data_IF_404298339874
#
_entry.id   IF_404298339874
#
_cell.length_a   1.000
_cell.length_b   1.000
_cell.length_c   1.000
_cell.angle_alpha   90.00
_cell.angle_beta   90.00
_cell.angle_gamma   90.00
#
_symmetry.space_group_name_H-M   'P 1'
#
loop_
_entity.id
_entity.type
_entity.pdbx_description
1 polymer ?
#
# COMPACT_ATOMS: atom_id res chain seq x y z
N UNK A 1 -0.01 26.56 -5.82
CA UNK A 1 1.06 25.88 -5.00
C UNK A 1 1.23 26.05 -3.93
N UNK A 2 1.06 27.53 -3.15
CA UNK A 2 1.40 28.03 -1.60
C UNK A 2 1.23 26.81 -0.46
N UNK A 3 -0.18 26.85 -0.97
CA UNK A 3 -0.75 25.47 0.49
C UNK A 3 -0.09 24.17 0.86
N UNK A 4 0.83 23.68 -0.38
CA UNK A 4 1.45 22.97 -0.33
C UNK A 4 3.08 22.75 -0.27
N UNK A 5 3.20 23.67 -0.50
CA UNK A 5 4.98 24.57 -0.37
C UNK A 5 5.20 24.94 0.77
N UNK A 6 4.37 25.08 1.72
CA UNK A 6 4.86 25.96 3.63
C UNK A 6 5.28 25.10 3.81
N UNK A 7 6.31 25.68 5.08
CA UNK A 7 6.84 24.89 6.10
C UNK A 7 6.11 23.97 7.14
N UNK A 8 6.53 23.23 7.30
CA UNK A 8 5.96 21.90 8.19
C UNK A 8 4.45 21.34 7.58
N UNK A 9 4.42 21.70 6.43
CA UNK A 9 3.21 20.94 6.18
C UNK A 9 3.00 19.86 5.57
N UNK A 10 4.21 18.85 5.51
CA UNK A 10 4.30 17.29 5.68
C UNK A 10 4.17 16.65 6.95
N UNK A 11 4.23 17.36 7.99
CA UNK A 11 4.40 17.41 9.45
C UNK A 11 2.86 17.68 9.81
N UNK A 12 2.01 17.90 9.41
CA UNK A 12 1.06 18.42 10.42
C UNK A 12 0.53 17.14 10.23
N UNK A 13 -0.74 16.87 10.97
CA UNK A 13 -1.34 15.92 11.17
C UNK A 13 -2.55 15.93 10.68
N UNK A 14 -3.32 14.86 10.24
CA UNK A 14 -4.61 14.75 9.57
C UNK A 14 -5.07 13.18 10.03
N UNK A 15 -6.78 13.72 10.33
CA UNK A 15 -7.27 12.29 10.85
C UNK A 15 -7.45 11.71 9.45
N UNK A 16 -7.48 9.91 9.78
CA UNK A 16 -7.91 9.30 8.78
C UNK A 16 -8.51 8.38 9.76
N UNK A 17 -9.94 8.53 9.69
CA UNK A 17 -10.72 7.67 10.68
C UNK A 17 -10.63 6.57 9.73
N UNK A 18 -10.66 6.19 8.73
CA UNK A 18 -10.86 4.94 7.81
C UNK A 18 -9.83 3.78 8.10
N UNK A 19 -8.30 4.61 8.61
CA UNK A 19 -7.39 3.51 8.86
C UNK A 19 -6.62 4.03 10.45
N UNK A 20 -7.32 4.55 11.48
CA UNK A 20 -7.20 4.29 12.78
C UNK A 20 -7.86 5.80 13.44
N UNK A 21 -7.96 5.44 14.87
CA UNK A 21 -8.75 6.41 15.56
C UNK A 21 -7.07 7.62 15.83
N UNK A 22 -6.56 7.90 15.02
CA UNK A 22 -5.19 8.39 15.88
C UNK A 22 -4.94 9.40 14.38
N UNK A 23 -4.88 10.41 14.89
CA UNK A 23 -4.67 11.33 13.34
C UNK A 23 -2.92 10.98 12.70
N UNK A 24 -2.41 11.17 11.59
CA UNK A 24 -1.20 10.61 11.48
C UNK A 24 -0.52 11.86 10.17
N UNK A 25 0.80 12.10 10.13
CA UNK A 25 1.57 13.21 9.77
C UNK A 25 0.96 13.41 8.22
N UNK A 26 1.21 14.40 7.54
CA UNK A 26 0.82 14.58 6.23
C UNK A 26 1.37 13.34 4.80
N UNK A 27 2.64 13.38 5.59
CA UNK A 27 3.98 12.52 5.07
C UNK A 27 3.47 10.98 4.98
N UNK A 28 2.66 10.64 6.27
CA UNK A 28 2.11 9.44 6.54
C UNK A 28 0.64 8.91 5.67
N UNK A 29 0.03 9.91 5.98
CA UNK A 29 -1.01 9.94 4.53
C UNK A 29 -1.07 9.82 3.24
N UNK A 30 0.21 10.78 3.00
CA UNK A 30 0.70 10.55 1.56
C UNK A 30 0.95 9.13 0.86
N UNK A 31 2.13 8.30 2.37
CA UNK A 31 2.38 7.33 2.08
C UNK A 31 1.38 5.97 2.51
N UNK A 32 0.66 6.17 2.75
CA UNK A 32 -0.53 5.31 2.88
C UNK A 32 -1.00 5.19 0.73
N UNK A 33 -1.55 6.43 0.63
CA UNK A 33 -2.19 6.51 -0.82
C UNK A 33 -1.03 6.18 -1.67
N UNK A 34 0.14 6.44 -1.34
CA UNK A 34 1.43 5.51 -2.24
C UNK A 34 0.95 4.11 -2.73
N UNK A 35 1.27 3.50 -1.20
CA UNK A 35 1.10 1.65 -1.56
C UNK A 35 -0.87 1.43 -1.79
N UNK A 36 -1.48 2.28 -1.56
CA UNK A 36 -2.52 2.51 -2.34
C UNK A 36 -2.93 1.84 -3.74
N UNK A 37 -2.68 2.85 -3.93
CA UNK A 37 -2.20 3.12 -5.86
C UNK A 37 -1.13 1.87 -6.56
N UNK A 38 -0.18 1.80 -5.65
CA UNK A 38 1.07 0.83 -6.54
C UNK A 38 0.19 -0.30 -6.15
N UNK A 39 -0.18 -0.76 -5.48
CA UNK A 39 -1.62 -1.90 -5.58
C UNK A 39 -2.64 -2.39 -6.00
N UNK A 40 -3.29 -0.48 -6.36
CA UNK A 40 -4.61 -0.98 -7.32
C UNK A 40 -4.20 -0.69 -8.66
N UNK A 41 -2.96 0.22 -9.19
CA UNK A 41 -2.24 -0.26 -10.12
C UNK A 41 -2.23 -1.52 -10.60
N UNK A 42 -1.31 -2.44 -9.95
CA UNK A 42 -1.31 -3.89 -10.11
C UNK A 42 -2.76 -4.58 -10.80
N UNK A 43 -3.85 -4.39 -9.58
CA UNK A 43 -5.04 -5.05 -9.32
C UNK A 43 -5.56 -4.71 -11.12
N UNK A 44 -5.77 -3.57 -11.39
CA UNK A 44 -6.13 -3.10 -13.12
C UNK A 44 -5.38 -3.62 -13.94
N UNK A 45 -4.02 -3.49 -13.46
CA UNK A 45 -3.14 -4.09 -14.99
C UNK A 45 -3.34 -5.84 -15.20
N UNK A 46 -3.35 -6.70 -13.80
CA UNK A 46 -4.04 -7.42 -14.17
C UNK A 46 -5.15 -7.92 -14.68
N UNK A 47 -6.24 -7.70 -14.08
CA UNK A 47 -7.87 -7.48 -14.46
C UNK A 47 -7.50 -7.35 -16.14
N UNK A 48 -6.48 -6.21 -16.59
CA UNK A 48 -6.42 -5.67 -18.26
C UNK A 48 -5.27 -7.10 -18.72
N UNK A 49 -4.92 -8.34 -18.44
CA UNK A 49 -3.72 -8.87 -18.75
C UNK A 49 -2.49 -8.24 -19.40
N UNK A 50 -2.39 -7.02 -18.75
CA UNK A 50 -1.31 -6.32 -18.81
C UNK A 50 -0.53 -6.24 -17.66
N UNK A 51 1.10 -5.84 -17.83
CA UNK A 51 2.11 -5.64 -17.04
C UNK A 51 2.07 -4.51 -16.62
N UNK A 52 2.59 -3.90 -15.00
CA UNK A 52 2.20 -2.33 -14.76
C UNK A 52 3.79 -2.56 -14.45
N UNK A 53 4.47 -1.32 -14.64
CA UNK A 53 6.27 -1.28 -14.17
C UNK A 53 6.15 0.13 -13.40
N UNK A 54 7.27 -0.24 -12.14
CA UNK A 54 7.38 1.08 -11.21
C UNK A 54 9.14 1.52 -11.07
N UNK A 55 9.69 2.41 -11.37
CA UNK A 55 10.83 3.11 -10.74
C UNK A 55 11.12 2.13 -9.53
N UNK A 56 12.04 1.64 -9.26
CA UNK A 56 12.36 0.65 -8.08
C UNK A 56 12.51 1.83 -6.68
N UNK A 57 12.89 3.15 -6.51
CA UNK A 57 12.57 3.48 -5.56
C UNK A 57 11.20 4.07 -4.95
N UNK A 58 9.89 3.72 -6.16
CA UNK A 58 8.14 3.61 -5.47
C UNK A 58 8.35 2.63 -5.16
N UNK A 59 8.93 1.58 -5.59
CA UNK A 59 8.39 0.09 -5.18
C UNK A 59 9.52 -0.22 -3.48
N UNK A 60 10.34 0.41 -3.54
CA UNK A 60 11.15 0.26 -2.13
C UNK A 60 10.45 1.24 -1.21
N UNK A 61 9.40 2.08 -1.60
CA UNK A 61 8.72 3.27 -0.81
C UNK A 61 7.24 2.31 -0.16
N UNK A 62 7.00 1.64 -1.00
CA UNK A 62 5.89 1.20 -1.29
C UNK A 62 5.94 0.02 -0.46
N UNK A 63 7.02 -0.76 -0.43
CA UNK A 63 7.29 -2.16 0.62
C UNK A 63 7.88 -1.52 1.83
N UNK A 64 8.25 -0.49 1.89
CA UNK A 64 8.43 -0.37 3.28
C UNK A 64 7.00 0.08 4.30
N UNK A 65 6.14 0.51 3.52
CA UNK A 65 5.06 1.14 3.29
C UNK A 65 3.85 -0.51 4.29
N UNK A 66 4.11 -1.36 3.16
CA UNK A 66 3.32 -3.05 3.09
C UNK A 66 3.74 -3.35 4.21
N UNK A 67 5.08 -3.38 4.43
CA UNK A 67 5.49 -4.02 5.91
C UNK A 67 5.35 -3.53 7.27
N UNK A 68 4.70 -2.22 7.16
CA UNK A 68 4.74 -1.57 8.57
C UNK A 68 2.59 -1.65 8.88
N UNK A 69 2.00 -2.72 7.65
CA UNK A 69 0.75 -2.83 7.75
C UNK A 69 1.01 -3.91 9.12
N UNK A 70 -0.33 -4.10 10.27
CA UNK A 70 -0.16 -4.97 10.62
C UNK A 70 -0.58 -6.07 10.13
N UNK A 71 -0.31 -6.97 11.10
CA UNK A 71 -0.33 -8.62 10.51
C UNK A 71 -0.92 -9.34 11.49
N UNK A 72 -1.53 -10.77 11.41
CA UNK A 72 -1.83 -11.38 12.23
C UNK A 72 -3.31 -11.08 12.59
N UNK A 73 -3.70 -11.37 13.32
CA UNK A 73 -5.13 -11.63 13.87
C UNK A 73 -6.22 -10.21 13.48
N UNK A 74 -5.38 -9.32 13.18
CA UNK A 74 -5.80 -8.00 12.35
C UNK A 74 -6.43 -8.25 11.57
N UNK A 75 -5.81 -9.29 10.43
CA UNK A 75 -6.61 -9.50 9.19
C UNK A 75 -7.39 -10.87 8.79
N UNK A 76 -7.81 -11.17 10.32
CA UNK A 76 -8.67 -11.93 10.10
C UNK A 76 -10.39 -11.93 10.31
N UNK A 77 -10.16 -10.44 10.90
CA UNK A 77 -11.68 -9.82 10.88
C UNK A 77 -12.61 -9.96 9.97
N UNK A 78 -14.01 -9.82 9.99
CA UNK A 78 -14.59 -9.27 9.29
C UNK A 78 -14.85 -7.92 8.62
N UNK A 79 -14.07 -7.77 7.12
CA UNK A 79 -14.22 -5.80 6.89
C UNK A 79 -12.87 -5.68 7.54
N UNK A 80 -11.76 -6.47 7.34
CA UNK A 80 -10.15 -5.99 7.47
C UNK A 80 -9.72 -5.51 6.22
N UNK A 81 -9.27 -4.15 6.20
CA UNK A 81 -8.76 -3.65 5.29
C UNK A 81 -7.46 -4.45 4.31
N UNK A 82 -7.04 -5.54 4.77
CA UNK A 82 -5.74 -6.57 3.97
C UNK A 82 -6.14 -8.03 4.40
N UNK A 83 -6.22 -8.24 3.33
CA UNK A 83 -5.91 -10.11 3.92
C UNK A 83 -4.62 -10.44 4.36
N UNK A 84 -5.17 -11.80 4.60
CA UNK A 84 -3.51 -12.08 4.81
C UNK A 84 -2.61 -12.25 4.42
N UNK A 85 -1.40 -11.93 4.44
CA UNK A 85 -0.31 -12.37 3.85
C UNK A 85 -0.32 -13.76 2.79
N UNK A 86 0.36 -13.82 1.69
CA UNK A 86 0.22 -14.94 0.48
C UNK A 86 1.44 -15.17 0.65
N UNK A 87 1.86 -16.49 0.13
CA UNK A 87 3.04 -17.13 0.41
C UNK A 87 4.02 -16.76 -0.71
N UNK A 88 4.62 -16.15 -0.99
CA UNK A 88 5.53 -15.38 -2.57
C UNK A 88 6.55 -16.54 -2.64
N UNK A 89 6.59 -17.28 -3.82
CA UNK A 89 7.40 -18.32 -4.28
C UNK A 89 9.22 -17.68 -4.83
N UNK A 90 8.80 -16.31 -5.40
CA UNK A 90 9.53 -15.43 -5.86
C UNK A 90 9.03 -14.42 -7.44
N UNK A 91 9.83 -13.63 -7.97
CA UNK A 91 9.30 -12.78 -8.87
C UNK A 91 9.66 -11.55 -8.92
N UNK A 92 8.57 -10.67 -9.12
CA UNK A 92 9.22 -9.42 -9.28
C UNK A 92 9.06 -8.37 -7.88
N UNK A 93 9.97 -7.61 -7.86
CA UNK A 93 9.24 -6.49 -5.84
C UNK A 93 7.75 -6.15 -5.77
N UNK A 94 7.54 -6.21 -7.10
CA UNK A 94 5.57 -5.74 -6.92
C UNK A 94 4.87 -6.76 -6.60
N UNK A 95 5.15 -7.92 -6.98
CA UNK A 95 4.72 -9.42 -6.60
C UNK A 95 5.16 -9.35 -4.90
N UNK A 96 5.87 -9.28 -4.64
CA UNK A 96 6.25 -9.91 -3.07
C UNK A 96 5.20 -8.17 -2.50
N UNK A 97 5.68 -7.22 -2.35
CA UNK A 97 4.62 -6.11 -2.29
C UNK A 97 2.93 -6.31 -2.21
N UNK A 98 2.46 -7.12 -3.40
CA UNK A 98 1.22 -7.29 -3.09
C UNK A 98 0.64 -8.66 -2.25
N UNK A 99 1.73 -10.01 -2.49
CA UNK A 99 1.68 -11.02 -1.38
C UNK A 99 1.68 -10.51 0.44
N UNK A 100 2.15 -9.66 0.09
CA UNK A 100 2.44 -9.22 1.77
C UNK A 100 1.00 -8.55 1.89
N UNK A 101 0.66 -8.03 1.42
CA UNK A 101 -0.74 -7.01 1.43
C UNK A 101 -1.91 -8.48 1.12
N UNK A 102 -1.55 -9.43 0.71
CA UNK A 102 -2.88 -10.57 0.95
C UNK A 102 -3.59 -10.77 -0.42
N UNK A 103 -2.69 -10.31 -1.69
CA UNK A 103 -2.90 -10.64 -2.97
C UNK A 103 -2.28 -11.61 -3.61
N UNK A 104 -2.96 -13.14 -3.91
CA UNK A 104 -2.35 -13.69 -4.93
C UNK A 104 -1.26 -13.18 -6.10
N UNK A 105 0.14 -13.32 -6.72
CA UNK A 105 0.84 -12.86 -7.82
C UNK A 105 0.19 -13.75 -8.80
N UNK A 106 -0.16 -14.81 -8.26
CA UNK A 106 -0.78 -16.06 -9.27
C UNK A 106 -2.40 -16.09 -9.74
N UNK A 107 -3.04 -14.69 -9.17
CA UNK A 107 -4.63 -14.76 -9.75
C UNK A 107 -4.55 -14.49 -11.30
N UNK A 108 -5.61 -15.42 -11.62
CA UNK A 108 -5.89 -15.63 -12.93
C UNK A 108 -7.26 -15.14 -13.04
N UNK A 109 -7.51 -14.48 -12.52
CA UNK A 109 -9.52 -13.92 -12.86
C UNK A 109 -10.26 -14.62 -11.73
#
# INVERSE_FOLDING_TARGET
MEAFAGEGVLDRMFPLPEVGARPFTARQAISFHLVDYVVHSWDVARTLGVTVEFPAEVLDAAATVARAVPQGEARLVPGAAFAPEVPWPGGSALDRIVAVLGRSPDWTG
#
